data_IF_546615048311
#
_entry.id   IF_546615048311
#
_cell.length_a   1.000
_cell.length_b   1.000
_cell.length_c   1.000
_cell.angle_alpha   90.00
_cell.angle_beta   90.00
_cell.angle_gamma   90.00
#
_symmetry.space_group_name_H-M   'P 1'
#
loop_
_entity.id
_entity.type
_entity.pdbx_description
1 polymer ?
#
# COMPACT_ATOMS: atom_id res chain seq x y z
N UNK A 1 2.25 -1.20 -19.48
CA UNK A 1 3.58 -0.81 -19.97
C UNK A 1 3.65 0.51 -19.97
N UNK A 2 4.68 1.23 -19.11
CA UNK A 2 4.90 2.70 -19.03
C UNK A 2 5.49 3.14 -20.25
N UNK A 3 7.05 2.75 -19.62
CA UNK A 3 8.12 3.10 -20.79
C UNK A 3 8.24 1.89 -22.11
N UNK A 4 8.62 2.26 -23.21
CA UNK A 4 8.82 1.46 -24.67
C UNK A 4 9.95 0.74 -24.62
N UNK A 5 9.91 -0.94 -25.23
CA UNK A 5 10.96 -1.54 -25.03
C UNK A 5 12.18 -1.22 -25.16
N UNK A 6 12.55 -0.22 -26.24
CA UNK A 6 13.68 0.56 -26.58
C UNK A 6 14.01 1.62 -26.06
N UNK A 7 13.15 1.67 -24.30
CA UNK A 7 13.90 3.01 -23.53
C UNK A 7 15.36 2.41 -22.63
N UNK A 8 15.81 3.68 -23.22
CA UNK A 8 17.77 3.68 -22.46
C UNK A 8 17.60 4.55 -21.08
N UNK A 9 17.94 4.46 -20.32
CA UNK A 9 18.40 5.36 -18.89
C UNK A 9 19.65 5.88 -19.38
N UNK A 10 19.44 7.40 -18.59
CA UNK A 10 20.12 8.21 -19.28
C UNK A 10 20.28 9.00 -21.15
N UNK A 11 19.72 8.28 -21.30
CA UNK A 11 19.95 8.70 -22.79
C UNK A 11 18.41 9.72 -23.20
N UNK A 12 17.17 8.37 -22.66
CA UNK A 12 15.80 8.81 -23.23
C UNK A 12 15.25 9.58 -21.12
N UNK A 13 14.55 10.76 -21.40
CA UNK A 13 13.68 11.55 -20.77
C UNK A 13 12.22 10.77 -20.38
N UNK A 14 12.56 9.70 -19.27
CA UNK A 14 11.21 8.81 -19.11
C UNK A 14 10.01 9.66 -18.94
N UNK A 15 9.54 10.63 -18.37
CA UNK A 15 8.52 11.87 -18.81
C UNK A 15 8.25 12.45 -20.09
N UNK A 16 9.15 12.17 -21.27
CA UNK A 16 8.72 12.61 -22.24
C UNK A 16 7.99 12.09 -22.92
N UNK A 17 6.28 12.91 -23.68
CA UNK A 17 5.63 11.74 -24.24
C UNK A 17 6.01 10.67 -25.52
N UNK A 18 6.93 10.82 -25.52
CA UNK A 18 7.37 9.90 -27.18
C UNK A 18 7.90 8.80 -26.18
N UNK A 19 8.22 8.75 -24.81
CA UNK A 19 8.61 7.51 -24.41
C UNK A 19 7.64 7.11 -23.51
N UNK A 20 6.14 7.27 -23.97
CA UNK A 20 5.01 6.34 -23.64
C UNK A 20 4.62 5.45 -23.99
N UNK A 21 5.00 4.47 -23.80
CA UNK A 21 4.39 2.77 -24.19
C UNK A 21 3.03 2.96 -24.82
N UNK A 22 2.49 2.57 -25.57
CA UNK A 22 1.20 3.01 -26.31
C UNK A 22 0.75 1.74 -27.59
N UNK A 23 -0.13 1.41 -27.22
CA UNK A 23 -0.45 0.02 -28.50
C UNK A 23 -1.64 0.50 -29.31
N UNK A 24 -2.34 1.26 -28.90
CA UNK A 24 -3.70 1.99 -29.63
C UNK A 24 -3.57 3.18 -29.87
N UNK A 25 -2.92 3.95 -30.35
CA UNK A 25 -3.15 5.71 -31.04
C UNK A 25 -4.30 5.87 -31.55
N UNK A 26 -5.13 6.88 -30.55
CA UNK A 26 -6.40 7.55 -31.15
C UNK A 26 -6.13 8.90 -32.14
N UNK A 27 -4.90 9.57 -31.72
CA UNK A 27 -4.22 10.26 -33.02
C UNK A 27 -2.74 9.88 -32.72
N UNK A 28 -2.29 10.12 -34.02
CA UNK A 28 -1.27 10.06 -33.96
C UNK A 28 -0.09 11.53 -34.00
N UNK A 29 1.06 11.45 -33.22
CA UNK A 29 1.67 12.42 -33.32
C UNK A 29 1.69 13.37 -34.68
N UNK A 30 1.79 14.58 -34.40
CA UNK A 30 1.62 15.43 -35.93
C UNK A 30 -0.10 15.89 -36.26
N UNK A 31 -1.00 14.74 -36.26
CA UNK A 31 -1.90 14.59 -36.30
C UNK A 31 -3.29 16.23 -36.22
N UNK A 32 -2.50 16.30 -34.85
CA UNK A 32 -3.73 17.05 -33.94
C UNK A 32 -2.45 18.43 -33.07
N UNK A 33 -3.06 19.58 -33.22
CA UNK A 33 -2.27 20.67 -32.66
C UNK A 33 -2.79 21.02 -31.15
N UNK A 34 -3.74 20.25 -30.67
CA UNK A 34 -3.67 20.23 -28.94
C UNK A 34 -2.88 18.83 -28.83
N UNK A 35 -2.57 17.36 -29.28
CA UNK A 35 -1.93 16.33 -29.10
C UNK A 35 -0.81 16.24 -29.99
N UNK A 36 0.20 17.16 -29.63
CA UNK A 36 1.08 17.36 -31.01
C UNK A 36 2.32 15.54 -31.24
N UNK A 37 2.15 15.08 -29.96
CA UNK A 37 3.10 13.91 -29.74
C UNK A 37 2.28 12.36 -29.82
N UNK A 38 0.51 12.55 -30.40
CA UNK A 38 -0.28 11.79 -30.51
C UNK A 38 -1.06 11.24 -28.77
N UNK A 39 -2.25 10.58 -28.97
CA UNK A 39 -3.36 10.78 -27.82
C UNK A 39 -3.31 9.17 -27.96
N UNK A 40 -2.35 8.39 -26.29
CA UNK A 40 -3.18 7.00 -26.38
C UNK A 40 -4.41 6.90 -25.95
N UNK A 41 -5.06 5.84 -26.53
CA UNK A 41 -6.14 4.93 -26.03
C UNK A 41 -5.93 3.63 -25.33
N UNK A 42 -4.84 3.25 -25.55
CA UNK A 42 -4.53 2.10 -24.86
C UNK A 42 -5.46 1.98 -23.25
N UNK A 43 -5.75 0.89 -22.76
CA UNK A 43 -6.82 0.52 -21.47
C UNK A 43 -4.92 0.76 -20.26
N UNK A 44 -5.53 1.35 -19.30
CA UNK A 44 -4.90 1.31 -18.35
C UNK A 44 -4.83 -0.73 -17.46
N UNK A 45 -3.58 -0.66 -16.81
CA UNK A 45 -3.41 -2.07 -16.80
C UNK A 45 -4.14 -2.18 -15.01
N UNK A 46 -3.97 -3.69 -14.97
CA UNK A 46 -4.86 -3.81 -13.52
C UNK A 46 -3.21 -3.91 -12.87
N UNK A 47 -2.61 -3.49 -11.85
CA UNK A 47 -1.44 -3.37 -10.71
C UNK A 47 -1.86 -4.07 -9.93
N UNK A 48 -3.01 -4.03 -9.29
CA UNK A 48 -3.13 -5.28 -8.40
C UNK A 48 -3.47 -6.69 -8.75
N UNK A 49 -3.60 -6.86 -9.98
CA UNK A 49 -2.90 -8.55 -10.52
C UNK A 49 -3.82 -9.42 -9.40
N UNK A 50 -5.46 -9.27 -9.14
CA UNK A 50 -5.24 -10.07 -7.82
C UNK A 50 -6.65 -11.48 -8.25
N UNK A 51 -6.56 -12.42 -8.14
CA UNK A 51 -6.99 -13.36 -7.84
C UNK A 51 -7.77 -13.62 -7.14
N UNK A 52 -8.99 -13.99 -6.72
CA UNK A 52 -9.47 -14.35 -5.90
C UNK A 52 -9.57 -16.43 -5.45
N UNK A 53 -9.14 -16.56 -4.80
CA UNK A 53 -8.80 -18.64 -4.20
C UNK A 53 -9.75 -18.39 -3.54
N UNK A 54 -10.63 -18.01 -2.61
CA UNK A 54 -11.60 -18.57 -1.30
C UNK A 54 -12.76 -17.63 -1.33
N UNK A 55 -13.76 -17.82 -1.27
CA UNK A 55 -14.83 -16.73 -1.17
C UNK A 55 -15.73 -17.43 -0.19
N UNK A 56 -16.67 -16.61 0.65
CA UNK A 56 -17.93 -17.15 1.39
C UNK A 56 -18.47 -16.18 1.04
N UNK A 57 -20.48 -16.92 1.64
CA UNK A 57 -21.45 -16.42 1.10
C UNK A 57 -21.60 -15.48 2.52
N UNK A 58 -21.80 -14.32 2.79
CA UNK A 58 -21.85 -13.59 3.84
C UNK A 58 -23.33 -13.10 4.47
N UNK A 59 -24.44 -14.14 3.58
CA UNK A 59 -25.47 -14.66 3.78
C UNK A 59 -26.24 -15.51 4.71
N UNK A 60 -25.20 -16.23 4.77
CA UNK A 60 -25.40 -17.84 5.46
C UNK A 60 -25.18 -17.09 6.95
N UNK A 61 -25.94 -17.76 7.86
CA UNK A 61 -25.93 -17.87 9.29
C UNK A 61 -24.42 -18.31 10.03
N UNK A 62 -23.92 -19.21 9.06
CA UNK A 62 -22.85 -19.65 9.50
C UNK A 62 -21.76 -19.40 8.57
N UNK A 63 -21.20 -18.85 7.68
CA UNK A 63 -20.42 -18.43 6.31
C UNK A 63 -19.34 -19.54 6.81
N UNK A 64 -18.26 -20.33 5.75
CA UNK A 64 -17.46 -20.90 5.82
C UNK A 64 -16.59 -20.69 4.77
N UNK A 65 -15.46 -20.71 5.04
CA UNK A 65 -14.41 -20.82 3.44
C UNK A 65 -14.99 -21.68 2.44
N UNK A 66 -14.78 -21.33 1.26
CA UNK A 66 -15.12 -21.79 0.49
C UNK A 66 -17.29 -22.84 -0.40
N UNK A 67 -18.02 -21.96 0.81
CA UNK A 67 -19.34 -22.14 0.16
C UNK A 67 -20.00 -21.00 -0.64
N UNK A 68 -18.80 -20.42 -1.24
CA UNK A 68 -19.13 -19.19 -2.23
C UNK A 68 -18.18 -19.76 -3.33
N UNK A 69 -18.78 -19.74 -5.04
CA UNK A 69 -17.73 -19.47 -5.82
C UNK A 69 -17.32 -18.04 -5.84
N UNK A 70 -16.25 -18.17 -5.96
CA UNK A 70 -15.07 -16.88 -6.33
C UNK A 70 -15.70 -16.13 -7.72
N UNK A 71 -15.45 -14.74 -8.22
CA UNK A 71 -16.27 -14.15 -9.40
C UNK A 71 -15.15 -14.60 -10.01
N UNK A 72 -15.41 -14.83 -11.15
CA UNK A 72 -14.45 -15.23 -12.58
C UNK A 72 -14.30 -14.18 -13.60
N UNK A 73 -13.07 -13.91 -13.95
CA UNK A 73 -12.52 -12.97 -15.06
C UNK A 73 -12.67 -14.22 -16.52
N UNK A 74 -13.47 -13.72 -17.61
CA UNK A 74 -13.01 -14.71 -18.93
C UNK A 74 -12.02 -14.44 -19.38
N UNK A 75 -11.12 -15.38 -19.57
CA UNK A 75 -9.85 -15.15 -20.54
C UNK A 75 -9.90 -14.97 -21.42
N UNK A 76 -10.64 -14.81 -22.41
CA UNK A 76 -10.86 -14.52 -23.58
C UNK A 76 -10.59 -12.76 -23.63
N UNK A 77 -12.43 -12.48 -23.11
CA UNK A 77 -12.87 -10.98 -22.77
C UNK A 77 -11.88 -9.79 -21.77
N UNK A 78 -11.79 -10.89 -20.80
CA UNK A 78 -11.20 -9.89 -19.45
C UNK A 78 -12.71 -9.36 -18.73
N UNK A 79 -13.54 -10.39 -19.35
CA UNK A 79 -14.80 -10.18 -18.41
C UNK A 79 -14.77 -10.74 -17.53
N UNK A 80 -15.45 -10.03 -16.43
CA UNK A 80 -15.98 -9.94 -15.40
C UNK A 80 -17.41 -10.90 -14.94
N UNK A 81 -17.32 -11.99 -14.30
CA UNK A 81 -18.99 -12.61 -14.48
C UNK A 81 -19.89 -12.06 -13.80
N UNK A 82 -19.21 -11.26 -12.59
CA UNK A 82 -20.41 -10.29 -11.61
C UNK A 82 -20.01 -8.72 -12.13
N UNK A 83 -21.29 -8.26 -12.44
CA UNK A 83 -20.85 -7.02 -13.09
C UNK A 83 -20.51 -6.01 -11.69
N UNK A 84 -19.64 -5.11 -12.06
CA UNK A 84 -19.35 -4.13 -10.59
C UNK A 84 -20.75 -3.02 -11.20
N UNK A 85 -21.04 -2.20 -9.55
CA UNK A 85 -21.57 -1.74 -10.07
C UNK A 85 -21.08 -0.08 -10.32
N UNK A 86 -21.38 -0.06 -11.55
CA UNK A 86 -20.50 1.16 -12.06
C UNK A 86 -21.67 2.39 -12.52
N UNK A 87 -22.67 2.47 -11.71
CA UNK A 87 -23.69 3.75 -11.80
C UNK A 87 -24.32 3.67 -10.76
N UNK A 88 -24.31 3.49 -9.52
CA UNK A 88 -24.95 4.49 -8.65
C UNK A 88 -26.33 3.80 -8.20
N UNK A 89 -26.80 2.57 -8.63
CA UNK A 89 -28.23 2.24 -9.23
C UNK A 89 -28.08 1.11 -8.10
N UNK A 90 -29.49 1.11 -7.29
CA UNK A 90 -30.13 0.37 -6.64
C UNK A 90 -29.69 -1.48 -7.43
N UNK A 91 -29.10 -2.13 -6.77
CA UNK A 91 -28.87 -3.52 -7.46
C UNK A 91 -30.36 -4.26 -6.47
N UNK A 92 -31.01 -5.23 -7.50
CA UNK A 92 -32.23 -6.23 -7.11
C UNK A 92 -31.88 -6.80 -5.80
N UNK A 93 -30.08 -7.35 -6.14
CA UNK A 93 -30.22 -8.71 -5.76
C UNK A 93 -28.46 -8.38 -5.04
N UNK A 94 -28.13 -7.81 -3.59
CA UNK A 94 -27.26 -7.02 -3.22
C UNK A 94 -26.00 -8.46 -3.75
N UNK A 95 -24.38 -8.50 -4.00
CA UNK A 95 -23.82 -9.30 -4.13
C UNK A 95 -23.39 -9.58 -2.33
N UNK A 96 -23.00 -10.94 -2.18
CA UNK A 96 -23.24 -11.52 -0.17
C UNK A 96 -21.62 -12.03 -0.83
N UNK A 97 -21.07 -12.29 -1.58
CA UNK A 97 -19.93 -12.93 -1.65
C UNK A 97 -18.71 -12.10 -0.99
N UNK A 98 -17.74 -12.64 0.14
CA UNK A 98 -16.64 -11.99 0.77
C UNK A 98 -15.34 -13.06 0.10
N UNK A 99 -13.86 -12.30 -0.33
CA UNK A 99 -13.40 -12.94 -0.48
C UNK A 99 -12.31 -12.77 0.85
N UNK A 100 -11.64 -14.10 0.76
CA UNK A 100 -11.07 -14.65 1.95
C UNK A 100 -9.82 -14.75 1.77
N UNK A 101 -8.81 -15.61 0.95
CA UNK A 101 -7.93 -15.70 -0.01
C UNK A 101 -7.74 -15.15 -1.63
N UNK A 102 -6.29 -14.96 -1.67
CA UNK A 102 -5.92 -14.34 -3.05
C UNK A 102 -4.70 -14.65 -3.50
N UNK A 103 -4.50 -14.85 -4.76
CA UNK A 103 -3.07 -14.50 -5.71
C UNK A 103 -2.92 -13.60 -6.71
N UNK A 104 -1.73 -13.46 -6.57
CA UNK A 104 -1.23 -12.45 -7.93
C UNK A 104 -0.55 -13.27 -9.06
N UNK A 105 -0.67 -12.56 -10.26
CA UNK A 105 0.06 -13.26 -11.30
C UNK A 105 0.55 -12.33 -12.23
N UNK A 106 1.62 -12.46 -12.84
CA UNK A 106 2.78 -13.48 -12.71
C UNK A 106 3.78 -13.31 -11.48
N UNK A 107 3.75 -14.74 -11.03
CA UNK A 107 4.79 -14.80 -9.42
C UNK A 107 5.75 -16.03 -9.67
N UNK A 108 6.75 -15.37 -9.30
CA UNK A 108 7.81 -17.10 -9.23
C UNK A 108 7.73 -17.20 -7.30
N UNK A 109 6.71 -16.76 -6.75
CA UNK A 109 7.07 -17.50 -5.58
C UNK A 109 6.99 -18.59 -5.40
N UNK A 110 7.89 -18.82 -4.45
CA UNK A 110 7.94 -19.96 -3.14
C UNK A 110 7.43 -19.88 -1.80
N UNK A 111 6.66 -20.75 -1.46
CA UNK A 111 6.36 -20.30 -0.01
C UNK A 111 7.16 -21.03 1.42
N UNK A 112 7.26 -20.23 1.79
CA UNK A 112 8.51 -19.87 2.63
C UNK A 112 7.64 -20.38 4.06
N UNK A 113 6.65 -19.63 4.54
CA UNK A 113 5.71 -20.31 5.85
C UNK A 113 3.63 -19.91 5.48
N UNK A 114 3.19 -20.40 6.22
CA UNK A 114 1.96 -19.83 6.06
C UNK A 114 0.75 -20.50 7.57
N UNK A 115 -0.20 -19.99 7.77
CA UNK A 115 -1.35 -20.25 8.90
C UNK A 115 -2.02 -21.75 8.44
N UNK A 116 -2.31 -22.35 9.64
CA UNK A 116 -3.40 -23.65 9.73
C UNK A 116 -4.47 -22.66 8.88
N UNK A 117 -5.13 -23.45 8.15
CA UNK A 117 -6.43 -23.87 7.12
C UNK A 117 -6.35 -22.68 6.06
N UNK A 118 -5.25 -22.29 5.53
CA UNK A 118 -4.95 -21.82 3.82
C UNK A 118 -4.03 -22.45 3.79
N UNK A 119 -3.99 -22.88 1.95
CA UNK A 119 -3.00 -23.37 1.27
C UNK A 119 -2.96 -21.85 0.25
N UNK A 120 -1.38 -21.50 0.04
CA UNK A 120 -1.24 -20.53 -0.66
C UNK A 120 -1.07 -20.86 -2.08
N UNK A 121 -1.37 -20.08 -2.83
CA UNK A 121 -1.37 -20.52 -4.50
C UNK A 121 -0.36 -19.54 -4.98
N UNK A 122 0.49 -20.44 -5.80
CA UNK A 122 1.95 -20.02 -6.46
C UNK A 122 1.72 -20.42 -8.02
N UNK A 123 0.78 -21.08 -8.59
CA UNK A 123 0.67 -21.58 -9.84
C UNK A 123 0.06 -20.34 -10.53
N UNK A 124 0.78 -19.87 -11.35
CA UNK A 124 0.26 -18.82 -12.91
C UNK A 124 0.17 -20.00 -13.73
N UNK A 125 -1.50 -20.34 -13.62
CA UNK A 125 -1.83 -21.01 -15.27
C UNK A 125 -2.92 -20.83 -15.69
N UNK A 126 -3.13 -20.39 -16.82
CA UNK A 126 -4.64 -19.87 -17.68
C UNK A 126 -5.72 -21.21 -17.36
N UNK A 127 -6.90 -20.77 -16.79
CA UNK A 127 -7.76 -21.48 -16.52
C UNK A 127 -9.29 -20.44 -16.15
N UNK A 128 -10.31 -21.37 -16.11
CA UNK A 128 -11.67 -20.38 -15.68
C UNK A 128 -11.34 -19.32 -14.84
N UNK A 129 -10.59 -19.53 -13.74
CA UNK A 129 -10.65 -18.80 -12.43
C UNK A 129 -9.23 -18.83 -12.35
N UNK A 130 -8.50 -18.80 -13.16
CA UNK A 130 -6.86 -18.36 -13.28
C UNK A 130 -6.32 -17.56 -14.49
N UNK A 131 -5.28 -16.87 -14.07
CA UNK A 131 -4.41 -16.32 -15.28
C UNK A 131 -2.90 -16.32 -15.45
N UNK A 132 -2.57 -16.71 -16.47
CA UNK A 132 -1.10 -16.39 -16.42
C UNK A 132 -0.12 -15.40 -16.03
N UNK A 133 -1.06 -14.09 -16.63
CA UNK A 133 -0.42 -12.42 -16.15
C UNK A 133 -2.08 -12.25 -16.34
N UNK A 134 -2.47 -11.55 -14.81
CA UNK A 134 -3.71 -10.89 -15.02
C UNK A 134 -3.33 -9.36 -14.68
N UNK A 135 -2.35 -9.05 -15.04
CA UNK A 135 -1.75 -7.51 -15.19
C UNK A 135 -2.34 -7.12 -16.23
N UNK A 136 -2.65 -7.85 -17.51
CA UNK A 136 -3.35 -7.37 -18.33
C UNK A 136 -4.63 -7.61 -18.65
N UNK A 137 -5.35 -8.07 -17.73
CA UNK A 137 -6.61 -7.85 -17.57
C UNK A 137 -6.82 -6.71 -17.40
N UNK A 138 -8.28 -6.27 -17.71
CA UNK A 138 -8.87 -4.96 -17.88
C UNK A 138 -9.10 -4.35 -16.42
N UNK A 139 -8.58 -2.98 -16.04
CA UNK A 139 -9.14 -2.65 -14.80
C UNK A 139 -10.37 -2.84 -14.42
N UNK A 140 -11.21 -3.49 -13.29
CA UNK A 140 -12.67 -3.33 -12.64
C UNK A 140 -13.44 -4.71 -13.06
N UNK A 141 -12.16 -5.88 -13.13
CA UNK A 141 -12.77 -7.22 -13.49
C UNK A 141 -12.46 -8.01 -12.75
N UNK A 142 -11.77 -7.50 -11.17
CA UNK A 142 -12.09 -8.20 -9.68
C UNK A 142 -13.50 -6.85 -9.36
N UNK A 143 -14.89 -7.42 -8.71
CA UNK A 143 -16.05 -7.03 -9.12
C UNK A 143 -16.05 -6.77 -7.98
N UNK A 144 -15.31 -7.67 -6.85
CA UNK A 144 -15.15 -7.51 -5.38
C UNK A 144 -13.74 -6.36 -4.60
N UNK A 145 -12.93 -6.21 -5.55
CA UNK A 145 -11.71 -5.53 -5.18
C UNK A 145 -11.99 -4.06 -5.18
N UNK A 146 -11.18 -3.11 -4.26
CA UNK A 146 -11.20 -1.71 -4.43
C UNK A 146 -9.83 -0.87 -4.10
N UNK A 147 -9.23 -0.13 -4.94
CA UNK A 147 -7.97 0.38 -4.43
C UNK A 147 -7.98 1.97 -4.48
N UNK A 148 -7.41 2.74 -3.76
CA UNK A 148 -7.79 3.56 -3.53
C UNK A 148 -5.63 4.41 -3.08
N UNK A 149 -5.54 6.02 -3.16
CA UNK A 149 -4.38 6.57 -2.59
C UNK A 149 -3.38 5.94 -3.69
N UNK A 150 -3.19 5.85 -4.79
CA UNK A 150 -2.29 5.59 -5.66
C UNK A 150 -1.42 7.00 -6.00
N UNK A 151 -0.46 6.53 -5.78
CA UNK A 151 0.80 7.38 -5.59
C UNK A 151 2.34 6.34 -6.05
N UNK A 152 3.73 6.98 -6.89
CA UNK A 152 4.67 6.39 -7.08
C UNK A 152 5.30 7.45 -8.10
N UNK A 153 6.49 7.26 -8.26
CA UNK A 153 7.57 7.81 -9.44
C UNK A 153 8.09 6.87 -10.25
N UNK A 154 8.98 7.62 -11.40
CA UNK A 154 10.03 6.88 -12.10
C UNK A 154 10.88 7.82 -12.34
N UNK A 155 12.27 7.10 -11.84
CA UNK A 155 13.41 7.26 -11.39
C UNK A 155 14.45 6.49 -12.75
N UNK A 156 14.18 6.72 -14.11
CA UNK A 156 15.14 6.10 -15.18
C UNK A 156 14.32 5.11 -15.56
N UNK A 157 14.35 3.82 -15.81
CA UNK A 157 13.73 2.88 -15.77
C UNK A 157 13.48 1.97 -14.34
N UNK A 158 13.70 2.47 -13.29
CA UNK A 158 12.64 1.84 -12.25
C UNK A 158 11.69 2.68 -11.82
N UNK A 159 10.60 2.06 -11.22
CA UNK A 159 9.24 2.36 -11.19
C UNK A 159 8.99 1.85 -10.03
N UNK A 160 8.31 2.65 -8.60
CA UNK A 160 7.56 2.29 -7.68
C UNK A 160 6.45 2.66 -7.98
N UNK A 161 5.36 1.58 -7.56
CA UNK A 161 3.91 2.58 -7.26
C UNK A 161 3.30 1.78 -5.57
N UNK A 162 3.10 2.55 -5.19
CA UNK A 162 2.04 2.44 -4.03
C UNK A 162 0.61 2.34 -3.91
N UNK A 163 0.05 1.84 -3.59
CA UNK A 163 -1.68 2.34 -3.13
C UNK A 163 -2.45 1.46 -2.19
N UNK A 164 -3.41 1.75 -1.69
CA UNK A 164 -4.08 1.24 -0.70
C UNK A 164 -5.03 0.44 -1.25
N UNK A 165 -5.28 -0.85 -0.53
CA UNK A 165 -5.81 -2.20 -1.86
C UNK A 165 -6.73 -3.03 -0.65
N UNK A 166 -8.10 -3.39 -1.31
CA UNK A 166 -9.06 -4.08 -0.42
C UNK A 166 -9.60 -5.11 -0.99
N UNK A 167 -9.69 -6.32 -0.71
CA UNK A 167 -10.21 -7.12 -1.58
C UNK A 167 -11.77 -7.27 -1.66
N UNK A 168 -12.89 -6.47 -0.44
CA UNK A 168 -13.79 -6.39 -0.31
C UNK A 168 -14.33 -5.02 -0.90
N UNK A 169 -14.55 -4.24 -1.60
CA UNK A 169 -15.26 -2.71 -2.05
C UNK A 169 -16.42 -2.70 -0.86
N UNK A 170 -17.48 -3.56 -1.22
CA UNK A 170 -18.81 -3.08 -0.85
C UNK A 170 -18.59 -3.34 1.41
N UNK A 171 -17.56 -4.32 1.30
CA UNK A 171 -17.72 -4.24 2.87
C UNK A 171 -16.91 -3.58 3.32
N UNK A 172 -16.03 -2.74 2.58
CA UNK A 172 -15.05 -1.22 2.42
C UNK A 172 -16.05 -0.44 2.72
N UNK A 173 -17.03 -0.19 1.70
CA UNK A 173 -18.14 1.11 2.24
C UNK A 173 -18.74 1.39 3.42
N UNK A 174 -18.32 0.15 4.65
CA UNK A 174 -19.14 0.35 5.76
C UNK A 174 -18.03 -0.30 7.18
N UNK A 175 -16.74 0.26 6.63
CA UNK A 175 -15.77 0.06 7.45
C UNK A 175 -15.96 -2.01 7.93
N UNK A 176 -16.15 -2.35 6.90
CA UNK A 176 -16.30 -4.04 7.62
C UNK A 176 -15.41 -5.35 6.68
N UNK A 177 -14.42 -4.10 5.67
CA UNK A 177 -13.25 -4.65 5.33
C UNK A 177 -12.18 -3.59 5.66
N UNK A 178 -10.84 -3.82 5.00
CA UNK A 178 -9.82 -2.73 5.39
C UNK A 178 -8.89 -2.88 4.08
N UNK A 179 -8.22 -1.34 4.17
CA UNK A 179 -7.40 -0.93 3.12
C UNK A 179 -6.30 -1.68 3.62
N UNK A 180 -5.26 -2.44 2.96
CA UNK A 180 -3.80 -3.02 3.47
C UNK A 180 -3.02 -1.78 2.43
N UNK A 181 -1.75 -1.34 2.60
CA UNK A 181 -0.86 -0.80 2.04
C UNK A 181 -0.03 -2.03 0.97
N UNK A 182 0.06 -2.02 -0.59
CA UNK A 182 0.82 -2.44 -1.02
C UNK A 182 1.96 -1.66 -2.27
N UNK A 183 2.83 -2.44 -2.47
CA UNK A 183 3.91 -2.08 -3.34
C UNK A 183 3.94 -2.55 -4.41
N UNK A 184 4.36 -2.32 -5.53
CA UNK A 184 5.25 -2.87 -6.64
C UNK A 184 6.22 -2.19 -7.48
N UNK A 185 7.34 -2.68 -7.73
CA UNK A 185 7.99 -2.28 -8.51
C UNK A 185 8.52 -2.86 -9.83
N UNK A 186 9.03 -2.25 -10.53
CA UNK A 186 9.69 -2.39 -11.75
C UNK A 186 10.97 -1.87 -12.19
N UNK A 187 11.95 -3.22 -12.88
CA UNK A 187 13.23 -2.42 -13.22
C UNK A 187 13.37 -2.26 -14.70
N UNK A 188 12.33 -1.98 -15.40
CA UNK A 188 13.02 -2.32 -16.98
C UNK A 188 11.42 -1.43 -17.50
N UNK A 189 10.86 -0.57 -16.93
CA UNK A 189 10.24 0.49 -17.05
C UNK A 189 9.09 0.44 -16.97
N UNK A 190 8.17 -1.03 -16.44
CA UNK A 190 7.11 -1.04 -16.58
C UNK A 190 6.48 -2.26 -17.22
N UNK A 191 7.22 -3.09 -18.10
CA UNK A 191 7.02 -4.26 -18.60
C UNK A 191 7.05 -4.95 -18.05
N UNK A 192 7.73 -5.66 -16.79
CA UNK A 192 8.35 -6.43 -16.12
C UNK A 192 7.87 -6.09 -14.52
N UNK A 193 7.38 -7.06 -13.53
CA UNK A 193 6.93 -6.47 -12.17
C UNK A 193 7.98 -7.28 -11.30
N UNK A 194 8.95 -6.97 -10.92
CA UNK A 194 9.90 -8.10 -9.81
C UNK A 194 10.80 -7.64 -9.15
N UNK A 195 11.59 -8.61 -8.03
CA UNK A 195 12.16 -8.43 -7.20
C UNK A 195 13.62 -7.57 -8.23
N UNK A 196 14.50 -7.05 -7.46
CA UNK A 196 16.08 -6.34 -7.52
C UNK A 196 16.46 -7.26 -9.21
N UNK A 197 16.91 -6.94 -10.03
CA UNK A 197 17.74 -8.41 -10.90
C UNK A 197 19.26 -8.26 -10.24
N UNK A 198 19.68 -9.20 -10.40
CA UNK A 198 20.94 -9.21 -10.77
C UNK A 198 21.99 -8.13 -11.71
N UNK A 199 22.78 -7.62 -11.58
CA UNK A 199 23.25 -6.65 -12.25
C UNK A 199 22.47 -5.59 -13.01
N UNK A 200 21.59 -5.22 -12.23
CA UNK A 200 20.26 -3.63 -12.91
C UNK A 200 21.38 -2.83 -12.92
N UNK A 201 21.60 -2.21 -14.20
CA UNK A 201 22.25 -0.77 -14.22
C UNK A 201 21.61 -0.03 -14.01
N UNK A 202 21.95 1.05 -12.99
CA UNK A 202 21.01 2.37 -12.76
C UNK A 202 21.68 3.65 -12.44
N UNK A 203 21.71 4.75 -13.45
CA UNK A 203 22.33 6.01 -13.22
C UNK A 203 23.92 5.65 -13.21
N UNK A 204 24.55 4.67 -14.28
CA UNK A 204 25.77 4.36 -14.71
C UNK A 204 26.56 3.33 -13.27
N UNK A 205 25.98 2.99 -12.54
CA UNK A 205 25.48 1.94 -10.90
C UNK A 205 25.45 1.08 -11.33
N UNK A 206 26.27 -0.14 -10.92
CA UNK A 206 25.20 -2.05 -10.87
C UNK A 206 24.81 -2.25 -9.54
N UNK A 207 23.88 -2.68 -9.02
CA UNK A 207 23.21 -3.20 -8.25
C UNK A 207 22.59 -4.61 -8.46
N UNK A 208 23.24 -4.93 -7.69
CA UNK A 208 22.79 -6.54 -7.64
C UNK A 208 21.93 -7.02 -6.71
N UNK A 209 20.75 -7.84 -7.32
CA UNK A 209 19.80 -8.49 -6.44
C UNK A 209 20.02 -9.79 -5.65
N UNK A 210 20.71 -9.63 -4.67
CA UNK A 210 21.75 -10.57 -3.87
C UNK A 210 20.75 -11.23 -2.80
N UNK A 211 20.76 -12.09 -2.63
CA UNK A 211 19.95 -13.54 -1.61
C UNK A 211 17.93 -13.40 -2.09
N UNK A 212 17.88 -14.44 -1.00
CA UNK A 212 15.69 -14.45 -1.16
C UNK A 212 15.14 -13.13 -0.35
N UNK A 213 14.36 -12.72 -1.26
CA UNK A 213 13.61 -11.75 -1.01
C UNK A 213 12.07 -12.09 -0.57
N UNK A 214 11.66 -11.80 1.10
CA UNK A 214 10.52 -12.44 1.35
C UNK A 214 9.60 -10.99 1.62
N UNK A 215 8.76 -11.55 1.17
CA UNK A 215 7.23 -10.52 1.09
C UNK A 215 5.93 -11.45 2.25
N UNK A 216 5.28 -10.97 3.27
CA UNK A 216 4.28 -12.05 3.61
C UNK A 216 2.97 -11.10 3.16
N UNK A 217 1.82 -11.83 3.35
CA UNK A 217 0.54 -11.70 2.76
C UNK A 217 -0.57 -11.91 4.39
N UNK A 218 -1.03 -10.94 4.45
CA UNK A 218 -2.39 -10.89 5.64
C UNK A 218 -3.75 -11.03 4.97
N UNK A 219 -4.32 -12.47 4.81
CA UNK A 219 -5.85 -12.95 4.49
C UNK A 219 -6.92 -12.16 5.19
N UNK A 220 -8.05 -12.86 4.97
CA UNK A 220 -9.65 -12.39 5.63
C UNK A 220 -10.14 -13.80 6.36
N UNK A 221 -10.25 -13.81 7.57
CA UNK A 221 -11.04 -14.46 7.90
C UNK A 221 -12.87 -14.16 7.14
N UNK A 222 -13.45 -15.71 7.66
CA UNK A 222 -14.92 -15.74 7.06
C UNK A 222 -15.48 -14.59 8.43
N UNK A 223 -15.29 -14.33 9.31
CA UNK A 223 -15.78 -13.38 10.21
C UNK A 223 -15.70 -11.98 10.10
N UNK A 224 -16.48 -10.93 10.16
CA UNK A 224 -16.04 -9.52 9.66
C UNK A 224 -15.80 -8.74 11.33
N UNK A 225 -14.80 -7.84 11.18
CA UNK A 225 -14.45 -6.70 12.41
C UNK A 225 -14.06 -7.27 13.40
N UNK A 226 -13.65 -8.97 13.29
CA UNK A 226 -13.08 -9.18 14.15
C UNK A 226 -11.22 -8.20 14.67
N UNK A 227 -11.16 -8.23 16.06
CA UNK A 227 -10.64 -7.06 16.25
C UNK A 227 -10.81 -5.71 16.31
N UNK A 228 -12.14 -5.35 16.29
CA UNK A 228 -12.49 -3.82 15.98
C UNK A 228 -12.40 -3.02 17.22
N UNK A 229 -12.13 -3.62 18.35
CA UNK A 229 -11.71 -3.53 19.93
C UNK A 229 -10.69 -2.81 20.19
N UNK A 230 -10.30 -1.66 20.76
CA UNK A 230 -8.94 -1.16 21.21
C UNK A 230 -8.24 -2.65 21.94
N UNK A 231 -6.79 -3.02 21.51
CA UNK A 231 -5.66 -3.74 21.99
C UNK A 231 -6.39 -5.66 21.28
N UNK A 232 -7.33 -5.65 20.96
CA UNK A 232 -7.75 -7.08 20.13
C UNK A 232 -7.01 -7.18 18.76
N UNK A 233 -6.27 -8.23 18.60
CA UNK A 233 -5.78 -8.68 17.20
C UNK A 233 -6.48 -9.35 16.74
N UNK A 234 -6.61 -9.41 15.26
CA UNK A 234 -7.02 -9.96 14.65
C UNK A 234 -6.30 -11.64 14.31
N UNK A 235 -7.10 -12.65 14.50
CA UNK A 235 -6.44 -14.06 13.91
C UNK A 235 -6.20 -14.40 12.55
N UNK A 236 -6.07 -13.18 11.40
CA UNK A 236 -6.60 -13.42 9.94
C UNK A 236 -4.59 -13.98 9.81
N UNK A 237 -5.34 -15.33 8.78
CA UNK A 237 -4.25 -16.28 8.21
C UNK A 237 -3.32 -15.22 7.63
N UNK A 238 -1.89 -15.41 7.91
CA UNK A 238 -1.02 -14.87 6.78
C UNK A 238 -0.01 -16.08 5.99
N UNK A 239 0.65 -15.78 4.91
CA UNK A 239 1.57 -16.64 4.33
C UNK A 239 2.70 -15.81 3.58
N UNK A 240 3.82 -16.34 3.83
CA UNK A 240 5.23 -15.35 3.63
C UNK A 240 5.59 -16.44 2.65
N UNK A 241 5.94 -15.34 1.34
CA UNK A 241 6.58 -16.09 0.01
C UNK A 241 8.03 -14.85 -0.32
N UNK A 242 8.96 -16.17 -0.62
CA UNK A 242 10.47 -16.20 -0.72
C UNK A 242 10.56 -15.68 -2.67
N UNK A 243 11.14 -15.12 -2.73
CA UNK A 243 11.50 -14.95 -4.36
C UNK A 243 12.85 -14.42 -4.76
N UNK A 244 13.09 -15.11 -5.81
CA UNK A 244 15.14 -15.09 -6.11
C UNK A 244 14.91 -13.88 -6.58
N UNK A 245 16.12 -13.40 -7.43
CA UNK A 245 16.60 -11.99 -8.34
C UNK A 245 16.10 -11.84 -9.39
N UNK A 246 15.37 -10.66 -9.76
CA UNK A 246 14.55 -10.37 -10.53
C UNK A 246 13.34 -11.00 -10.99
N UNK A 247 13.02 -12.54 -9.98
CA UNK A 247 11.82 -13.21 -9.88
C UNK A 247 10.53 -12.39 -10.29
N UNK A 248 9.66 -12.75 -10.94
CA UNK A 248 8.32 -12.08 -11.32
C UNK A 248 7.15 -12.12 -9.84
N UNK A 249 7.35 -10.61 -9.43
CA UNK A 249 6.80 -10.39 -7.81
C UNK A 249 5.09 -10.36 -7.58
N UNK A 250 4.60 -10.71 -6.59
CA UNK A 250 3.55 -9.79 -6.40
C UNK A 250 3.71 -8.67 -5.44
N UNK A 251 3.16 -8.26 -5.78
CA UNK A 251 2.76 -6.29 -5.14
C UNK A 251 2.70 -6.85 -3.37
N UNK A 252 3.17 -6.30 -2.88
CA UNK A 252 4.36 -6.71 -1.00
C UNK A 252 3.21 -5.96 -0.78
N UNK A 253 2.39 -5.96 0.73
CA UNK A 253 1.60 -6.00 1.81
C UNK A 253 2.83 -5.44 2.55
N UNK A 254 3.29 -4.28 2.72
CA UNK A 254 4.10 -3.18 3.81
C UNK A 254 3.18 -2.48 4.74
N UNK A 255 2.05 -2.49 5.27
CA UNK A 255 1.30 -2.25 6.03
C UNK A 255 0.92 -2.92 7.45
N UNK A 256 0.74 -4.56 6.83
CA UNK A 256 0.44 -5.78 7.85
C UNK A 256 -0.46 -5.47 9.15
N UNK A 257 -1.57 -4.95 8.51
CA UNK A 257 -2.27 -4.17 9.89
C UNK A 257 -2.87 -5.32 10.43
N UNK A 258 -2.40 -5.41 11.91
CA UNK A 258 -3.31 -6.29 12.80
C UNK A 258 -4.47 -6.87 13.43
N UNK A 259 -5.28 -5.66 13.08
CA UNK A 259 -6.72 -5.60 13.37
C UNK A 259 -7.40 -4.98 12.22
N UNK A 260 -8.92 -5.09 12.42
CA UNK A 260 -10.04 -5.04 11.47
C UNK A 260 -10.08 -3.36 11.84
N UNK A 261 -10.00 -2.93 12.88
CA UNK A 261 -10.01 -1.41 13.22
C UNK A 261 -9.45 -0.42 12.30
N UNK A 262 -8.32 -1.09 12.16
CA UNK A 262 -7.35 0.03 11.22
C UNK A 262 -7.28 -0.38 10.23
N UNK A 263 -7.25 0.72 8.83
CA UNK A 263 -7.16 0.85 7.79
C UNK A 263 -6.37 1.99 7.09
N UNK A 264 -5.63 1.69 5.97
CA UNK A 264 -4.66 2.61 5.62
C UNK A 264 -5.26 3.90 4.39
N UNK A 265 -4.85 5.28 5.13
CA UNK A 265 -4.99 6.59 4.71
C UNK A 265 -4.20 7.07 3.83
N UNK A 266 -3.99 8.22 2.82
CA UNK A 266 -3.16 8.79 2.75
C UNK A 266 -1.48 8.77 2.17
N UNK A 267 -1.33 7.67 1.95
CA UNK A 267 0.05 7.15 1.41
C UNK A 267 0.88 8.01 0.65
N UNK A 268 2.16 8.54 1.23
CA UNK A 268 2.81 9.20 0.33
C UNK A 268 4.57 8.46 0.23
N UNK A 269 5.22 9.37 -0.43
CA UNK A 269 6.93 9.02 -1.02
C UNK A 269 7.81 9.72 -1.20
N UNK A 270 8.68 9.73 -1.38
CA UNK A 270 9.70 10.34 -1.49
C UNK A 270 10.74 9.66 -2.12
N UNK A 271 11.39 9.75 -3.20
CA UNK A 271 12.48 9.67 -4.19
C UNK A 271 13.53 10.63 -3.41
N UNK A 272 14.94 9.93 -3.17
CA UNK A 272 16.09 10.49 -3.08
C UNK A 272 16.30 11.95 -3.99
N UNK A 273 16.92 13.01 -3.57
CA UNK A 273 17.16 14.17 -4.20
C UNK A 273 18.29 13.89 -5.23
N UNK A 274 18.40 14.86 -6.02
CA UNK A 274 19.52 15.05 -7.20
C UNK A 274 20.97 15.12 -6.23
N UNK A 275 22.29 14.36 -7.09
CA UNK A 275 23.10 14.90 -6.14
C UNK A 275 23.66 16.59 -6.24
N UNK A 276 24.10 16.65 -5.29
CA UNK A 276 24.63 18.26 -5.12
C UNK A 276 26.30 18.67 -5.43
N UNK A 277 26.14 19.09 -6.80
CA UNK A 277 27.75 19.23 -6.97
C UNK A 277 28.78 19.90 -6.45
N UNK A 278 30.06 19.55 -6.64
CA UNK A 278 31.21 20.13 -5.63
C UNK A 278 31.13 20.09 -3.98
N UNK A 279 30.57 19.55 -3.83
CA UNK A 279 30.61 19.64 -2.53
C UNK A 279 31.46 18.68 -0.93
N UNK A 280 32.17 17.67 -2.12
CA UNK A 280 32.34 16.29 -1.81
C UNK A 280 32.07 15.70 -0.82
N UNK A 281 30.91 15.60 -0.07
CA UNK A 281 30.30 14.57 1.13
C UNK A 281 29.63 13.81 0.49
N UNK A 282 29.57 12.72 1.16
CA UNK A 282 28.79 11.48 0.57
C UNK A 282 27.57 11.46 1.04
N UNK A 283 26.91 12.42 1.97
CA UNK A 283 25.70 12.41 1.70
C UNK A 283 25.07 13.39 1.11
N UNK A 284 25.67 14.08 0.21
CA UNK A 284 25.42 14.51 -1.21
C UNK A 284 25.23 13.90 -2.37
N UNK A 285 26.12 12.71 -2.33
CA UNK A 285 25.34 11.84 -3.74
C UNK A 285 24.89 10.87 -3.86
N UNK A 286 23.85 11.03 -4.85
CA UNK A 286 22.63 10.25 -4.70
C UNK A 286 22.87 8.77 -4.81
N UNK A 287 22.08 8.03 -3.79
CA UNK A 287 21.95 6.49 -3.93
C UNK A 287 20.41 6.77 -4.34
N UNK A 288 20.23 6.19 -5.56
CA UNK A 288 18.78 5.96 -6.34
C UNK A 288 18.45 4.20 -5.41
N UNK A 289 19.12 3.66 -5.29
CA UNK A 289 18.15 2.40 -4.16
C UNK A 289 17.62 2.49 -3.30
N UNK A 290 17.83 4.30 -2.87
CA UNK A 290 17.25 4.26 -1.63
C UNK A 290 15.80 5.09 -1.79
N UNK A 291 14.54 4.74 -0.87
CA UNK A 291 13.29 5.99 -1.10
C UNK A 291 12.82 5.90 0.60
N UNK A 292 11.84 7.07 0.53
CA UNK A 292 11.22 6.36 1.74
C UNK A 292 9.00 6.85 1.82
N UNK A 293 8.95 5.46 2.18
CA UNK A 293 7.50 5.97 2.39
C UNK A 293 6.89 6.33 3.40
N UNK A 294 5.77 7.21 3.95
CA UNK A 294 4.68 6.98 4.75
C UNK A 294 3.74 6.84 4.48
N UNK A 295 2.81 6.39 5.27
CA UNK A 295 1.29 5.87 5.45
C UNK A 295 0.59 6.51 6.35
N UNK A 296 -0.52 6.73 6.09
CA UNK A 296 -1.67 7.41 7.57
C UNK A 296 -2.50 6.12 7.97
N UNK A 297 -2.55 5.45 9.40
CA UNK A 297 -3.38 4.93 9.49
C UNK A 297 -5.01 5.43 9.99
N UNK A 298 -6.25 5.13 9.95
CA UNK A 298 -7.50 5.13 10.37
C UNK A 298 -8.16 4.52 10.86
N UNK A 299 -9.05 4.91 11.46
CA UNK A 299 -10.33 3.86 12.62
C UNK A 299 -11.37 3.57 11.84
N UNK A 300 -11.27 2.50 11.06
CA UNK A 300 -11.94 1.72 9.86
C UNK A 300 -13.51 1.65 10.75
N UNK A 301 -13.62 1.60 12.19
CA UNK A 301 -15.29 1.84 13.15
C UNK A 301 -16.05 3.19 11.80
N UNK A 302 -15.64 4.32 11.77
CA UNK A 302 -16.03 5.93 11.42
C UNK A 302 -16.38 5.68 10.13
N UNK A 303 -16.42 4.75 9.07
CA UNK A 303 -15.90 4.59 7.35
C UNK A 303 -17.56 4.56 7.40
N UNK A 304 -18.56 3.78 8.32
CA UNK A 304 -20.18 4.14 8.12
C UNK A 304 -20.80 5.26 7.85
N UNK A 305 -19.98 5.84 8.41
CA UNK A 305 -20.55 7.94 8.50
C UNK A 305 -19.32 8.80 7.67
N UNK A 306 -18.74 8.22 6.67
CA UNK A 306 -17.68 8.76 5.95
C UNK A 306 -16.98 8.05 5.51
N UNK A 307 -15.36 9.02 5.35
CA UNK A 307 -13.99 8.89 5.09
C UNK A 307 -13.43 8.35 6.94
N UNK A 308 -12.72 7.51 7.22
CA UNK A 308 -12.11 6.75 8.58
C UNK A 308 -11.10 8.10 8.96
N UNK A 309 -11.66 8.31 10.58
CA UNK A 309 -10.71 9.24 11.19
C UNK A 309 -9.67 8.78 11.25
N UNK A 310 -8.91 9.80 10.86
CA UNK A 310 -7.38 9.83 10.45
C UNK A 310 -6.43 9.20 11.92
N UNK A 311 -5.63 8.63 12.76
CA UNK A 311 -5.00 7.73 13.74
C UNK A 311 -3.59 8.64 13.71
N UNK A 312 -2.68 7.48 12.73
CA UNK A 312 -1.03 7.67 13.18
C UNK A 312 0.11 7.68 12.21
N UNK A 313 0.99 7.81 11.40
CA UNK A 313 1.65 8.25 10.37
C UNK A 313 2.74 7.36 11.01
N UNK A 314 3.19 6.77 10.25
CA UNK A 314 3.87 5.30 10.10
C UNK A 314 5.07 5.63 8.43
N UNK A 315 5.93 5.35 9.38
CA UNK A 315 7.45 5.74 7.92
C UNK A 315 8.29 4.46 7.65
N UNK A 316 8.95 4.72 7.04
CA UNK A 316 10.10 3.24 6.77
C UNK A 316 10.69 4.13 5.44
N UNK A 317 12.39 3.42 5.70
CA UNK A 317 13.13 3.84 4.49
C UNK A 317 13.00 2.35 3.43
N UNK A 318 12.57 2.36 2.04
CA UNK A 318 13.00 1.38 1.27
C UNK A 318 14.30 1.33 1.00
N UNK A 319 15.21 0.01 0.86
CA UNK A 319 16.68 -0.06 1.09
C UNK A 319 17.17 -1.32 -0.30
N UNK A 320 17.52 -1.34 -0.98
CA UNK A 320 17.95 -1.99 -2.79
C UNK A 320 16.58 -2.12 -3.01
N UNK A 321 16.07 -0.64 -3.80
CA UNK A 321 15.11 -0.52 -4.32
C UNK A 321 14.01 -1.32 -4.16
N UNK A 322 13.89 -0.86 -2.20
CA UNK A 322 12.66 -1.81 -1.63
C UNK A 322 12.47 -3.10 -1.64
N UNK A 323 13.71 -3.67 -1.79
CA UNK A 323 13.56 -5.47 -1.37
C UNK A 323 13.64 -5.55 0.37
N UNK A 324 13.68 -4.66 1.20
CA UNK A 324 13.47 -4.64 2.49
C UNK A 324 13.03 -2.89 3.07
N UNK A 325 12.46 -3.22 3.97
CA UNK A 325 12.23 -1.75 4.65
C UNK A 325 12.47 -2.01 5.94
N UNK A 326 13.22 -0.85 6.34
CA UNK A 326 13.82 -0.43 7.74
C UNK A 326 13.46 0.82 7.96
N UNK A 327 13.95 0.94 9.77
CA UNK A 327 14.50 1.70 10.51
C UNK A 327 14.99 1.75 11.22
N UNK A 328 15.42 0.27 11.69
CA UNK A 328 16.52 0.31 12.77
C UNK A 328 17.33 -0.67 12.47
N UNK A 329 16.91 -1.69 11.95
CA UNK A 329 18.05 -2.97 11.17
C UNK A 329 18.91 -2.14 10.02
N UNK A 330 20.13 -2.33 10.10
CA UNK A 330 21.08 -1.98 9.31
C UNK A 330 21.06 -2.69 8.15
N UNK A 331 21.19 -1.74 7.04
CA UNK A 331 21.74 -2.27 5.57
C UNK A 331 21.80 -3.93 5.22
N UNK A 332 23.32 -3.91 5.89
CA UNK A 332 24.86 -5.04 6.30
C UNK A 332 24.01 -6.13 6.68
N UNK A 333 23.13 -6.06 7.87
CA UNK A 333 22.63 -7.06 8.92
C UNK A 333 20.99 -6.84 8.83
N UNK A 334 20.44 -7.73 7.80
CA UNK A 334 19.13 -7.93 7.64
C UNK A 334 18.89 -9.07 8.73
N UNK A 335 19.66 -9.62 9.34
CA UNK A 335 19.35 -10.73 10.23
C UNK A 335 18.42 -10.46 11.79
N UNK A 336 18.34 -9.34 11.87
CA UNK A 336 17.88 -8.74 13.16
C UNK A 336 16.38 -7.48 12.48
N UNK A 337 16.32 -7.76 11.25
CA UNK A 337 15.07 -7.15 10.92
C UNK A 337 13.60 -7.69 11.34
N UNK A 338 12.55 -6.66 12.10
CA UNK A 338 11.56 -6.99 12.30
C UNK A 338 11.17 -6.63 10.99
N UNK A 339 9.66 -7.82 11.00
CA UNK A 339 8.87 -8.51 12.37
C UNK A 339 9.73 -10.32 12.25
N UNK A 340 10.69 -10.45 10.64
CA UNK A 340 11.15 -11.68 10.73
C UNK A 340 12.27 -12.19 12.57
N UNK A 341 12.82 -11.06 12.72
CA UNK A 341 13.29 -11.37 14.29
C UNK A 341 12.30 -10.58 14.84
N UNK A 342 11.68 -11.13 15.87
CA UNK A 342 10.61 -10.45 16.92
C UNK A 342 10.86 -9.53 18.04
N UNK A 343 12.62 -9.81 18.20
CA UNK A 343 13.20 -8.90 19.45
C UNK A 343 11.85 -9.19 20.75
N UNK A 344 11.58 -10.04 20.94
CA UNK A 344 10.35 -10.50 22.01
C UNK A 344 9.22 -9.54 21.94
N UNK A 345 9.12 -9.68 20.51
CA UNK A 345 6.92 -8.69 20.54
C UNK A 345 6.27 -10.20 20.32
N UNK A 346 5.28 -10.42 21.69
CA UNK A 346 4.24 -11.17 22.10
C UNK A 346 3.33 -11.78 20.66
N UNK A 347 3.24 -10.97 19.90
CA UNK A 347 2.24 -11.01 18.88
C UNK A 347 2.81 -11.30 17.31
N UNK A 348 3.99 -11.56 17.41
CA UNK A 348 5.10 -11.87 16.43
C UNK A 348 5.69 -13.48 16.69
N UNK A 349 6.16 -13.50 17.83
CA UNK A 349 6.75 -15.19 18.35
C UNK A 349 5.83 -15.82 18.29
N UNK A 350 5.99 -17.35 17.41
CA UNK A 350 5.41 -18.15 16.76
C UNK A 350 4.35 -17.78 16.02
N UNK A 351 4.80 -16.90 15.70
CA UNK A 351 3.66 -16.47 14.17
C UNK A 351 4.49 -17.26 12.63
N UNK A 352 3.61 -17.13 11.89
CA UNK A 352 4.19 -17.49 10.52
C UNK A 352 5.72 -17.04 9.99
N UNK A 353 5.59 -15.28 10.71
CA UNK A 353 6.27 -14.42 9.86
C UNK A 353 7.67 -14.36 10.57
N UNK A 354 7.88 -15.46 12.33
CA UNK A 354 8.92 -15.27 12.64
C UNK A 354 10.29 -16.01 12.11
N UNK A 355 11.20 -15.51 11.64
CA UNK A 355 12.02 -16.28 10.94
C UNK A 355 12.11 -16.77 9.05
N UNK A 356 11.13 -15.64 8.84
CA UNK A 356 10.55 -15.72 7.44
C UNK A 356 11.48 -15.00 6.99
N UNK A 357 12.53 -14.38 7.43
CA UNK A 357 13.16 -13.45 6.32
C UNK A 357 12.58 -11.77 6.00
N UNK A 358 11.49 -11.97 6.17
CA UNK A 358 10.55 -10.33 5.97
C UNK A 358 11.27 -9.67 6.90
N UNK A 359 11.76 -8.77 5.87
CA UNK A 359 12.36 -7.26 6.80
C UNK A 359 12.14 -5.85 6.55
N UNK A 360 10.37 -5.95 7.27
CA UNK A 360 9.52 -4.61 7.43
C UNK A 360 9.38 -4.30 8.11
N UNK A 361 10.12 -2.88 8.86
CA UNK A 361 9.74 -2.29 9.85
C UNK A 361 8.96 -0.74 9.37
N UNK A 362 8.01 -0.70 10.65
CA UNK A 362 7.68 1.31 10.31
C UNK A 362 7.87 1.10 11.47
N UNK A 363 7.90 2.67 11.68
CA UNK A 363 8.18 3.43 12.94
C UNK A 363 7.01 4.63 12.78
N UNK A 364 6.55 5.48 13.99
CA UNK A 364 5.90 5.90 14.25
C UNK A 364 6.36 7.34 13.99
N UNK A 365 6.25 8.07 12.87
CA UNK A 365 6.44 9.79 12.66
C UNK A 365 6.70 10.71 13.59
N UNK A 366 5.19 10.74 14.62
CA UNK A 366 4.80 11.59 15.39
C UNK A 366 5.85 11.23 16.64
N UNK A 367 5.97 10.30 17.32
CA UNK A 367 6.10 9.63 18.64
C UNK A 367 5.80 10.19 19.86
N UNK A 368 4.08 10.62 18.90
CA UNK A 368 2.64 11.00 20.51
C UNK A 368 1.84 9.99 20.60
N UNK A 369 1.20 9.26 21.36
CA UNK A 369 0.32 9.10 21.68
C UNK A 369 -0.70 9.94 22.16
N UNK A 370 -2.04 9.08 21.30
CA UNK A 370 -3.12 10.18 21.76
C UNK A 370 -3.88 11.94 20.79
N UNK A 371 -2.73 11.50 19.57
CA UNK A 371 -2.85 12.91 19.14
C UNK A 371 -2.96 11.58 17.30
N UNK A 372 -4.17 12.80 16.69
CA UNK A 372 -4.77 12.32 15.32
C UNK A 372 -3.51 12.96 14.65
N UNK A 373 -2.93 12.29 13.65
CA UNK A 373 -2.37 12.94 12.31
C UNK A 373 -2.34 12.54 11.03
N UNK A 374 -2.14 13.43 10.25
CA UNK A 374 -2.54 13.29 9.10
C UNK A 374 -1.92 13.99 8.01
N UNK A 375 -2.01 14.17 6.45
CA UNK A 375 -1.81 15.27 5.66
C UNK A 375 -0.03 14.99 5.73
N UNK A 376 0.62 13.70 5.43
CA UNK A 376 2.18 14.14 5.36
C UNK A 376 2.10 14.48 4.17
N UNK A 377 3.52 15.50 4.10
CA UNK A 377 4.57 15.88 3.24
C UNK A 377 6.06 15.30 3.61
N UNK A 378 6.53 14.54 2.42
CA UNK A 378 8.24 13.90 2.89
C UNK A 378 8.92 14.21 1.45
N UNK A 379 10.39 14.62 2.06
CA UNK A 379 11.74 14.79 1.32
C UNK A 379 12.41 13.87 1.93
N UNK A 380 13.38 13.67 1.10
CA UNK A 380 14.87 13.14 1.58
C UNK A 380 15.90 13.57 0.57
N UNK A 381 16.88 13.68 1.58
CA UNK A 381 18.11 13.70 0.83
C UNK A 381 19.13 12.81 -0.39
N UNK A 382 19.92 13.25 -0.95
CA UNK A 382 20.75 12.76 -1.88
C UNK A 382 20.70 11.51 -1.92
N UNK A 383 21.48 11.09 -0.41
CA UNK A 383 21.84 9.83 -0.42
C UNK A 383 21.07 8.91 1.09
N UNK A 384 19.77 9.13 1.12
CA UNK A 384 18.93 8.64 1.33
C UNK A 384 19.06 8.34 2.89
N UNK A 385 19.84 8.87 4.08
CA UNK A 385 19.94 9.19 4.94
C UNK A 385 19.07 9.91 5.93
N UNK A 386 18.45 10.90 5.32
CA UNK A 386 17.73 11.72 6.16
C UNK A 386 16.34 11.81 5.06
N UNK A 387 15.07 11.85 5.83
CA UNK A 387 13.73 12.15 6.15
C UNK A 387 13.50 13.35 6.43
N UNK A 388 12.67 13.82 5.89
CA UNK A 388 11.98 15.21 6.12
C UNK A 388 10.52 15.37 6.06
N UNK A 389 9.66 15.35 7.26
CA UNK A 389 8.63 15.30 7.44
C UNK A 389 7.88 16.28 7.68
N UNK A 390 6.53 16.66 7.37
CA UNK A 390 5.82 17.98 7.81
C UNK A 390 4.09 17.17 7.30
N UNK A 391 3.85 17.73 8.59
CA UNK A 391 2.50 16.86 8.85
C UNK A 391 1.11 17.65 9.68
N UNK A 392 0.00 17.68 9.49
CA UNK A 392 -1.14 18.09 10.58
C UNK A 392 -1.15 16.97 11.75
N UNK A 393 -1.18 17.54 12.82
CA UNK A 393 -1.55 16.95 14.07
C UNK A 393 -2.98 17.49 14.52
N UNK A 394 -3.77 16.66 14.68
CA UNK A 394 -4.74 17.53 15.78
C UNK A 394 -5.12 16.71 17.16
N UNK A 395 -5.64 17.77 18.03
CA UNK A 395 -6.00 17.12 18.92
C UNK A 395 -7.29 17.32 19.37
N UNK A 396 -8.52 16.63 19.65
CA UNK A 396 -10.05 16.74 19.89
C UNK A 396 -10.83 15.33 20.08
N UNK A 397 -12.01 14.93 20.28
CA UNK A 397 -12.78 13.86 20.14
C UNK A 397 -13.45 14.49 19.18
N UNK A 398 -12.98 13.81 18.24
CA UNK A 398 -14.25 13.31 17.25
C UNK A 398 -15.80 13.14 17.86
N UNK A 399 -16.40 14.25 18.50
CA UNK A 399 -18.30 13.55 18.66
C UNK A 399 -18.46 12.77 17.18
N UNK A 400 -19.21 11.30 17.68
CA UNK A 400 -19.84 11.04 16.42
C UNK A 400 -21.12 11.37 16.23
N UNK A 401 -21.58 11.35 14.82
CA UNK A 401 -22.36 12.24 14.37
C UNK A 401 -24.05 11.74 15.07
N UNK A 402 -24.10 10.68 15.67
CA UNK A 402 -25.27 9.85 16.40
C UNK A 402 -25.65 10.88 17.32
N UNK A 403 -24.37 12.16 17.96
CA UNK A 403 -24.83 12.57 19.17
C UNK A 403 -25.04 14.43 19.08
N UNK A 404 -25.10 14.77 18.21
CA UNK A 404 -25.25 15.99 17.52
C UNK A 404 -27.24 16.74 18.64
N UNK A 405 -26.86 17.42 19.56
CA UNK A 405 -28.15 18.03 20.05
C UNK A 405 -28.84 18.48 19.12
N UNK A 406 -30.03 17.78 18.60
CA UNK A 406 -31.51 18.21 17.70
C UNK A 406 -31.07 20.30 18.26
N UNK A 407 -30.97 20.61 16.58
CA UNK A 407 -30.97 21.99 16.75
C UNK A 407 -32.88 22.03 16.07
N UNK A 408 -32.85 23.37 17.55
CA UNK A 408 -34.78 23.25 17.67
C UNK A 408 -34.73 24.47 16.34
N UNK A 409 -35.92 23.89 15.66
CA UNK A 409 -35.89 25.07 14.34
C UNK A 409 -36.87 26.49 14.75
N UNK A 410 -36.48 26.83 15.35
CA UNK A 410 -37.30 27.84 16.14
C UNK A 410 -36.79 29.03 16.65
N UNK A 411 -35.23 29.18 16.54
CA UNK A 411 -34.84 30.86 16.65
C UNK A 411 -34.43 31.48 15.68
N UNK A 412 -35.00 32.72 15.45
CA UNK A 412 -34.59 33.79 14.47
C UNK A 412 -33.48 34.66 13.74
N UNK A 413 -33.43 34.72 13.07
CA UNK A 413 -32.20 35.40 12.35
C UNK A 413 -31.52 37.03 12.74
N UNK A 414 -31.10 36.80 13.97
CA UNK A 414 -30.43 38.05 14.40
C UNK A 414 -29.36 38.15 14.28
N UNK A 415 -28.73 39.33 13.92
CA UNK A 415 -27.47 40.00 13.37
C UNK A 415 -26.62 39.94 14.01
N UNK A 416 -24.78 39.88 13.33
CA UNK A 416 -23.89 40.71 14.14
C UNK A 416 -22.31 40.36 14.75
N UNK A 417 -21.55 39.98 13.72
CA UNK A 417 -20.36 40.16 14.35
C UNK A 417 -19.27 39.22 14.57
N UNK A 418 -17.73 39.28 14.31
CA UNK A 418 -16.74 38.58 15.02
C UNK A 418 -16.80 37.09 15.42
N UNK A 419 -15.78 36.21 14.66
CA UNK A 419 -15.02 35.28 15.29
C UNK A 419 -16.30 34.21 14.63
N UNK A 420 -16.30 33.11 13.97
CA UNK A 420 -16.67 32.05 13.66
C UNK A 420 -16.69 31.39 14.14
N UNK A 421 -16.92 30.72 15.79
CA UNK A 421 -17.21 29.77 16.44
C UNK A 421 -18.37 28.94 16.36
N UNK A 422 -18.81 28.40 15.42
CA UNK A 422 -20.12 27.71 15.19
C UNK A 422 -20.15 26.61 16.53
N UNK A 423 -21.17 27.65 17.47
CA UNK A 423 -21.68 27.02 19.19
C UNK A 423 -21.83 25.26 19.12
N UNK A 424 -21.61 24.47 17.96
CA UNK A 424 -21.72 22.96 18.22
C UNK A 424 -20.76 22.00 17.93
N UNK A 425 -19.90 22.74 17.19
CA UNK A 425 -18.28 21.86 16.38
C UNK A 425 -17.46 21.94 17.52
N UNK A 426 -16.58 20.73 18.49
CA UNK A 426 -15.56 21.37 19.46
C UNK A 426 -14.17 21.80 18.31
N UNK A 427 -13.88 22.46 18.84
CA UNK A 427 -13.00 23.50 18.32
C UNK A 427 -11.28 22.39 18.23
N UNK A 428 -11.43 21.67 16.89
CA UNK A 428 -10.43 20.70 16.47
C UNK A 428 -9.40 21.94 16.25
N UNK A 429 -8.32 21.88 17.09
CA UNK A 429 -7.03 22.29 17.42
C UNK A 429 -6.17 21.66 16.21
N UNK A 430 -5.89 21.99 15.42
CA UNK A 430 -4.54 21.11 14.58
C UNK A 430 -3.12 22.29 14.44
N UNK A 431 -2.04 21.68 14.78
CA UNK A 431 -0.83 21.91 14.09
C UNK A 431 -0.38 21.97 13.22
N UNK A 432 0.59 22.49 12.47
CA UNK A 432 2.02 22.07 11.60
C UNK A 432 3.00 21.73 12.57
N UNK A 433 3.28 19.99 12.03
CA UNK A 433 4.38 19.79 12.73
C UNK A 433 5.72 19.51 11.78
N UNK A 434 6.60 19.30 12.35
CA UNK A 434 7.70 18.71 11.36
C UNK A 434 8.97 18.05 12.38
N UNK A 435 9.55 16.97 11.86
CA UNK A 435 10.50 16.34 11.89
C UNK A 435 11.47 16.15 11.02
N UNK A 436 12.84 15.64 11.77
CA UNK A 436 13.90 15.23 10.75
C UNK A 436 14.56 13.69 11.06
N UNK A 437 14.22 12.42 10.43
CA UNK A 437 14.71 11.12 10.73
C UNK A 437 15.77 11.50 10.49
N UNK A 438 16.86 10.68 10.83
CA UNK A 438 17.94 10.01 10.32
C UNK A 438 18.35 9.09 10.51
N UNK A 439 18.52 7.85 9.15
CA UNK A 439 19.24 6.79 9.43
C UNK A 439 20.98 6.70 9.79
N UNK A 440 21.48 6.57 10.63
CA UNK A 440 22.87 6.62 10.91
C UNK A 440 23.21 4.84 10.77
N UNK A 441 23.83 5.01 9.82
CA UNK A 441 24.17 3.59 9.29
C UNK A 441 25.34 3.08 10.47
N UNK A 442 25.16 2.00 10.89
CA UNK A 442 26.13 1.59 12.15
C UNK A 442 25.32 1.78 13.35
N UNK A 443 24.68 2.40 13.90
CA UNK A 443 23.52 3.14 15.15
C UNK A 443 22.29 2.24 14.93
N UNK A 444 22.22 0.94 15.99
CA UNK A 444 21.24 0.95 16.81
C UNK A 444 20.91 1.45 18.16
N UNK A 445 19.61 1.92 18.81
CA UNK A 445 19.36 2.76 19.85
C UNK A 445 19.05 1.37 20.85
N UNK A 446 20.18 1.23 21.61
CA UNK A 446 19.49 0.65 22.87
C UNK A 446 18.72 1.14 23.67
N UNK A 447 17.89 2.56 23.71
CA UNK A 447 16.91 2.66 24.27
C UNK A 447 15.50 3.11 23.35
N UNK A 448 15.51 3.26 22.01
CA UNK A 448 14.13 3.61 21.39
C UNK A 448 14.06 2.73 20.38
N UNK A 449 15.21 1.45 20.00
CA UNK A 449 15.35 0.91 18.93
C UNK A 449 14.43 -0.19 19.34
N UNK A 450 13.44 -0.93 18.60
CA UNK A 450 12.64 -2.21 19.24
C UNK A 450 11.60 -1.87 20.30
N UNK A 451 11.24 -0.81 20.30
CA UNK A 451 10.05 -0.30 21.13
C UNK A 451 8.64 -0.55 19.83
N UNK A 452 8.45 -1.49 19.74
CA UNK A 452 7.64 -2.23 18.29
C UNK A 452 5.94 -1.50 18.39
N UNK A 453 5.94 -0.54 18.34
CA UNK A 453 4.43 0.38 18.02
C UNK A 453 4.02 0.08 16.63
N UNK A 454 4.70 -0.21 15.62
CA UNK A 454 4.92 -0.05 14.18
C UNK A 454 3.85 -1.25 14.02
N UNK A 455 2.99 -1.08 12.71
CA UNK A 455 2.06 -1.94 11.91
C UNK A 455 0.52 -2.00 12.84
N UNK A 456 0.01 -0.36 13.17
CA UNK A 456 -1.02 -0.50 13.21
C UNK A 456 -1.55 -0.38 14.92
N UNK A 457 -0.91 -1.06 15.38
CA UNK A 457 -1.06 -0.76 17.32
C UNK A 457 -0.90 0.81 17.69
N UNK A 458 -1.87 1.00 17.56
CA UNK A 458 -2.86 2.87 18.49
C UNK A 458 -1.96 1.84 19.81
N UNK A 459 -0.49 1.76 20.55
CA UNK A 459 -0.73 1.65 21.81
C UNK A 459 -1.47 1.93 23.04
N UNK A 460 -2.03 1.47 23.84
CA UNK A 460 -3.16 1.61 24.64
C UNK A 460 -3.52 3.16 25.29
#
# INVERSE_FOLDING_TARGET
MLLPSGYQEGEHNPYAFTNMACDNWVVNAGENPYYPDGLCGAPAINLSSVTPDTCTDTSLDNPQPGDADCPSVDPATGIGDTNPILQGSEIPEPNTTKVLTWHQCPSDAAVVSYSDGISPVTACEDSATNRANNILDQSWYNPLDVAKGHRGFVDGDFIMLLYAWSPNWKLNTRGRDRYELYIRRSFDGGQTWTTLPDNYSHSGEIFDGNGTVTTCETFRTAETQVGSDQGEVSDEPQACFSYDAGGAEQARNVSQLKSMRFTILDPRYSETAPTIPDTGREEDARDPSRYFIVYETGDNRTVEFGEAESLNLFYSRGVQFGNNYQVWAEEDDLSVCYPSDPHGDPDVIDSVVEGSGFCNEFDDLEGKQDITSGEGSIEANPGGEWLYGVWSQATGEATPPGNAPAVNPGQGLGQGNSAGANPGRPDFESDAMWRRVWYIDGYISDTYAWDVVGQGVASP
#
